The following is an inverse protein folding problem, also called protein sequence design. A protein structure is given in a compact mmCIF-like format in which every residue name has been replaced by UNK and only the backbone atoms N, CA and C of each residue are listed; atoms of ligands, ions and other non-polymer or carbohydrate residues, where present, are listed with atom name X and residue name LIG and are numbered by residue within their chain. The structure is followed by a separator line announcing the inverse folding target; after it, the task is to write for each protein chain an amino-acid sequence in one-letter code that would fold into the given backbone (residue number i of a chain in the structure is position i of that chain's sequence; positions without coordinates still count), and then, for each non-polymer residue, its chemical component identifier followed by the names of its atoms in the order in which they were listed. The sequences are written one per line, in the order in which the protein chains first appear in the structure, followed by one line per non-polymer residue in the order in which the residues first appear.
data_IF_151321622754
#
_entry.id   IF_151321622754
#
_cell.length_a   1.000
_cell.length_b   1.000
_cell.length_c   1.000
_cell.angle_alpha   90.00
_cell.angle_beta   90.00
_cell.angle_gamma   90.00
#
_symmetry.space_group_name_H-M   'P 1'
#
loop_
_entity.id
_entity.type
_entity.pdbx_description
1 polymer ?
#
# COMPACT_ATOMS: atom_id res chain seq x y z
N UNK A 1 -14.39 23.50 3.89
CA UNK A 1 -14.78 23.03 2.81
C UNK A 1 -16.47 23.17 2.94
N UNK A 2 -16.87 23.33 1.90
CA UNK A 2 -18.33 23.71 1.78
C UNK A 2 -19.20 22.76 0.74
N UNK A 3 -19.28 20.77 0.99
CA UNK A 3 -19.66 20.17 0.77
C UNK A 3 -19.51 18.92 1.54
N UNK A 4 -20.02 18.37 2.15
CA UNK A 4 -20.34 16.78 2.57
C UNK A 4 -19.56 15.91 2.16
N UNK A 5 -20.25 15.63 0.86
CA UNK A 5 -19.67 14.49 -0.15
C UNK A 5 -18.30 14.98 -0.58
N UNK A 6 -17.96 15.99 -0.82
CA UNK A 6 -16.49 16.46 -0.87
C UNK A 6 -15.38 15.65 0.21
N UNK A 7 -15.84 15.93 1.26
CA UNK A 7 -15.15 15.38 2.67
C UNK A 7 -15.16 13.53 2.40
N UNK A 8 -16.44 12.97 2.10
CA UNK A 8 -15.99 11.69 2.00
C UNK A 8 -15.08 10.73 1.30
N UNK A 9 -14.20 11.57 0.53
CA UNK A 9 -13.79 11.05 -0.83
C UNK A 9 -12.13 10.93 -0.35
N UNK A 10 -11.90 11.69 1.02
CA UNK A 10 -10.69 11.84 1.54
C UNK A 10 -10.14 11.17 2.31
N UNK A 11 -10.17 9.45 2.33
CA UNK A 11 -9.70 8.26 3.29
C UNK A 11 -8.34 8.33 3.40
N UNK A 12 -7.58 8.73 2.84
CA UNK A 12 -6.31 8.89 2.83
C UNK A 12 -5.24 10.29 2.63
N UNK A 13 -4.12 10.24 3.77
CA UNK A 13 -3.81 11.96 2.94
C UNK A 13 -2.07 11.57 2.85
N UNK A 14 -1.45 11.78 2.41
CA UNK A 14 0.52 12.07 2.15
C UNK A 14 0.48 12.69 3.04
N UNK A 15 1.87 12.14 3.47
CA UNK A 15 2.61 11.75 4.78
C UNK A 15 3.68 13.50 4.29
N UNK A 16 3.80 13.23 3.23
CA UNK A 16 4.81 14.82 2.84
C UNK A 16 4.12 15.85 2.59
N UNK A 17 3.18 15.51 2.69
CA UNK A 17 2.04 16.71 2.58
C UNK A 17 1.21 17.30 3.34
N UNK A 18 0.66 16.46 4.27
CA UNK A 18 -0.04 16.13 5.19
C UNK A 18 -0.07 17.60 6.25
N UNK A 19 1.18 18.69 6.36
CA UNK A 19 1.24 19.54 7.15
C UNK A 19 0.97 20.80 6.74
N UNK A 20 1.08 20.79 4.95
CA UNK A 20 0.41 21.95 4.60
C UNK A 20 -0.91 21.82 3.88
N UNK A 21 -1.26 20.59 3.94
CA UNK A 21 -2.60 20.97 3.14
C UNK A 21 -3.77 21.55 4.03
N UNK A 22 -4.64 21.76 3.44
CA UNK A 22 -5.45 22.45 4.54
C UNK A 22 -6.53 21.61 5.46
N UNK A 23 -6.63 20.58 4.90
CA UNK A 23 -8.04 19.37 4.94
C UNK A 23 -7.42 18.41 6.61
N UNK A 24 -5.95 18.80 6.40
CA UNK A 24 -5.25 17.29 7.13
C UNK A 24 -4.15 18.69 8.16
N UNK A 25 -3.57 19.72 7.91
CA UNK A 25 -2.85 20.61 8.82
C UNK A 25 -3.22 20.54 10.12
N UNK A 26 -4.47 21.03 10.23
CA UNK A 26 -4.78 21.33 11.63
C UNK A 26 -4.92 19.78 12.23
N UNK A 27 -5.76 18.83 11.59
CA UNK A 27 -5.66 17.34 12.26
C UNK A 27 -4.40 16.85 12.85
N UNK A 28 -3.65 16.98 12.18
CA UNK A 28 -2.06 16.33 11.88
C UNK A 28 -1.84 16.67 13.30
N UNK A 29 -1.76 18.47 13.69
CA UNK A 29 -0.95 18.86 14.98
C UNK A 29 -1.82 18.39 16.13
N UNK A 30 -3.23 18.15 16.13
CA UNK A 30 -4.56 18.41 17.24
C UNK A 30 -4.86 17.16 17.13
N UNK A 31 -5.25 16.34 16.43
CA UNK A 31 -6.75 15.37 16.08
C UNK A 31 -5.95 13.85 15.47
N UNK A 32 -4.89 13.56 16.46
CA UNK A 32 -4.05 12.06 15.75
C UNK A 32 -4.73 11.17 16.36
N UNK A 33 -4.98 9.70 15.84
CA UNK A 33 -5.35 8.10 16.45
C UNK A 33 -4.69 7.83 15.68
N UNK A 34 -5.18 6.56 16.62
CA UNK A 34 -4.62 4.80 15.54
C UNK A 34 -5.91 4.60 15.00
N UNK A 35 -5.65 3.68 13.68
CA UNK A 35 -6.62 3.11 13.01
C UNK A 35 -5.82 1.88 13.23
N UNK A 36 -6.38 1.15 14.12
CA UNK A 36 -6.58 -0.57 14.15
C UNK A 36 -6.93 -1.14 13.20
N UNK A 37 -6.29 -2.18 12.31
CA UNK A 37 -6.75 -3.29 11.55
C UNK A 37 -5.74 -4.60 11.64
N UNK A 38 -6.37 -5.82 11.10
CA UNK A 38 -5.50 -7.06 10.99
C UNK A 38 -4.53 -6.95 9.66
N UNK A 39 -5.30 -5.92 8.81
CA UNK A 39 -4.08 -5.97 7.69
C UNK A 39 -4.79 -5.29 6.90
N UNK A 40 -4.43 -4.84 5.55
CA UNK A 40 -4.30 -3.97 4.52
C UNK A 40 -4.43 -4.94 3.41
N UNK A 41 -5.91 -4.25 2.19
CA UNK A 41 -5.19 -4.64 0.82
C UNK A 41 -4.93 -4.07 -0.22
N UNK A 42 -4.23 -4.33 -1.13
CA UNK A 42 -3.62 -3.65 -2.46
C UNK A 42 -3.59 -4.52 -3.38
N UNK A 43 -3.67 -4.48 -4.59
CA UNK A 43 -4.30 -4.72 -5.71
C UNK A 43 -2.82 -4.61 -6.66
N UNK A 44 -2.36 -5.55 -7.01
CA UNK A 44 -1.39 -5.75 -8.11
C UNK A 44 -1.74 -5.71 -9.26
N UNK A 45 -0.72 -4.96 -10.33
CA UNK A 45 -1.87 -4.92 -11.59
C UNK A 45 -0.71 -5.77 -12.77
N UNK A 46 -0.68 -7.07 -13.47
CA UNK A 46 -0.16 -7.43 -13.77
C UNK A 46 0.02 -7.12 -15.24
N UNK A 47 1.06 -7.62 -16.02
CA UNK A 47 1.30 -6.79 -17.65
C UNK A 47 -0.07 -7.38 -18.63
N UNK A 48 -0.93 -8.03 -18.18
CA UNK A 48 -2.06 -7.95 -18.80
C UNK A 48 -3.37 -7.12 -18.53
N UNK A 49 -2.84 -6.28 -17.75
CA UNK A 49 -3.90 -4.98 -16.70
C UNK A 49 -4.58 -5.60 -15.80
N UNK A 50 -4.41 -6.77 -15.54
CA UNK A 50 -6.18 -7.70 -14.61
C UNK A 50 -5.07 -7.21 -13.22
N UNK A 51 -5.78 -6.83 -12.51
CA UNK A 51 -6.06 -6.52 -11.14
C UNK A 51 -6.06 -7.75 -9.84
N UNK A 52 -4.86 -8.02 -9.24
CA UNK A 52 -5.35 -9.34 -8.33
C UNK A 52 -4.97 -8.62 -6.79
N UNK A 53 -6.21 -8.99 -5.96
CA UNK A 53 -6.25 -8.17 -4.53
C UNK A 53 -4.92 -9.04 -3.76
N UNK A 54 -4.24 -8.61 -3.30
CA UNK A 54 -2.93 -8.92 -1.89
C UNK A 54 -3.42 -8.45 -0.83
N UNK A 55 -3.30 -8.91 0.29
CA UNK A 55 -3.71 -8.96 1.84
C UNK A 55 -2.61 -9.29 2.77
N UNK A 56 -2.54 -7.65 2.95
CA UNK A 56 -0.58 -7.91 4.21
C UNK A 56 -1.26 -7.65 5.35
N UNK A 57 -0.56 -8.80 5.65
CA UNK A 57 0.21 -8.56 7.18
C UNK A 57 0.83 -8.56 7.84
N UNK A 58 1.10 -8.48 9.60
CA UNK A 58 1.96 -9.11 9.97
C UNK A 58 2.58 -10.27 9.94
N UNK A 59 3.82 -10.80 9.90
CA UNK A 59 4.47 -12.03 10.16
C UNK A 59 3.70 -12.90 11.57
N UNK A 60 3.78 -12.15 12.85
CA UNK A 60 3.09 -12.13 14.36
C UNK A 60 2.30 -12.51 13.88
N UNK A 61 1.16 -12.59 12.86
CA UNK A 61 -0.41 -12.23 13.56
C UNK A 61 -0.75 -11.18 14.43
N UNK A 62 0.05 -10.50 14.90
CA UNK A 62 -0.59 -8.80 15.76
C UNK A 62 -1.29 -8.20 14.40
N UNK A 63 -2.06 -6.93 15.46
CA UNK A 63 -2.58 -6.40 14.46
C UNK A 63 -1.45 -4.86 13.88
N UNK A 64 -2.18 -4.05 13.08
CA UNK A 64 -1.33 -3.03 13.12
C UNK A 64 -1.76 -1.52 13.85
N UNK A 65 -1.40 -1.01 13.33
CA UNK A 65 -1.59 0.58 14.44
C UNK A 65 -1.33 1.65 13.03
N UNK A 66 -1.94 2.26 12.35
CA UNK A 66 -1.91 3.07 11.42
C UNK A 66 -2.40 4.05 11.86
N UNK A 67 -0.87 5.11 11.61
CA UNK A 67 -1.28 6.60 11.60
C UNK A 67 -2.31 6.99 11.07
N UNK A 68 -3.42 7.56 12.03
CA UNK A 68 -4.75 7.80 11.46
C UNK A 68 -4.71 9.69 11.88
N UNK A 69 -5.39 10.19 11.16
CA UNK A 69 -6.11 11.38 11.74
C UNK A 69 -7.80 11.34 11.49
N UNK A 70 -8.06 12.04 12.55
CA UNK A 70 -9.55 12.99 12.50
C UNK A 70 -10.00 13.87 12.44
N UNK A 71 -10.98 14.09 12.09
CA UNK A 71 -11.62 15.28 12.47
C UNK A 71 -13.39 15.51 12.72
N UNK A 72 -13.81 16.57 12.75
CA UNK A 72 -15.53 16.84 12.91
C UNK A 72 -15.48 18.10 11.80
N UNK A 73 -16.44 17.47 11.30
CA UNK A 73 -17.30 18.71 10.00
C UNK A 73 -18.61 19.11 10.97
N UNK A 74 -18.78 20.02 11.12
CA UNK A 74 -20.03 20.42 11.27
C UNK A 74 -20.97 21.61 10.45
N UNK A 75 -22.11 21.48 10.06
CA UNK A 75 -23.16 22.25 9.10
C UNK A 75 -24.50 21.88 9.23
N UNK A 76 -25.02 23.47 9.63
CA UNK A 76 -26.29 23.18 9.68
C UNK A 76 -26.40 22.27 11.41
N UNK A 77 -27.84 21.51 11.23
CA UNK A 77 -27.78 20.69 12.53
C UNK A 77 -26.49 19.27 12.50
N UNK A 78 -26.05 19.07 11.30
CA UNK A 78 -25.18 17.78 11.25
C UNK A 78 -23.91 17.86 11.86
N UNK A 79 -23.62 17.01 12.43
CA UNK A 79 -21.89 16.79 12.58
C UNK A 79 -21.87 15.29 12.07
N UNK A 80 -20.29 15.47 11.20
CA UNK A 80 -19.60 14.74 10.48
C UNK A 80 -18.45 14.04 11.72
N UNK A 81 -18.06 12.99 12.09
CA UNK A 81 -16.32 12.32 12.74
C UNK A 81 -16.45 11.82 11.63
N UNK A 82 -15.27 11.85 10.95
CA UNK A 82 -14.19 11.32 9.85
C UNK A 82 -12.59 11.09 10.17
N UNK A 83 -12.04 9.88 9.77
CA UNK A 83 -10.99 9.71 9.78
C UNK A 83 -10.43 9.71 7.96
N UNK A 84 -9.11 9.25 8.54
CA UNK A 84 -8.08 9.46 7.20
C UNK A 84 -6.86 8.71 8.00
N UNK A 85 -6.21 7.74 6.81
CA UNK A 85 -5.05 7.05 7.14
C UNK A 85 -3.94 7.39 6.59
N UNK A 86 -2.79 7.93 7.03
CA UNK A 86 -1.62 8.57 6.24
C UNK A 86 -0.96 7.32 5.89
N UNK A 87 -0.78 8.20 4.32
CA UNK A 87 0.62 7.08 3.68
C UNK A 87 1.75 7.31 3.35
N UNK A 88 2.78 6.67 2.94
CA UNK A 88 4.11 6.99 2.28
C UNK A 88 4.36 6.24 1.70
N UNK A 89 6.05 5.94 0.96
CA UNK A 89 6.39 5.35 0.16
C UNK A 89 6.47 3.79 0.63
N UNK A 90 6.37 3.10 -0.58
CA UNK A 90 6.40 1.60 -0.06
C UNK A 90 7.51 1.03 0.38
N UNK A 91 7.54 0.07 0.98
CA UNK A 91 8.88 -0.80 1.79
C UNK A 91 8.63 -2.02 0.36
N UNK A 92 9.78 -2.62 1.07
CA UNK A 92 10.23 -3.83 -0.44
C UNK A 92 9.11 -4.85 -0.68
N UNK A 93 8.33 -4.93 0.23
CA UNK A 93 7.12 -6.16 0.12
C UNK A 93 6.13 -5.50 -0.53
N UNK A 94 5.74 -4.28 -0.13
CA UNK A 94 4.48 -2.86 -0.82
C UNK A 94 4.72 -3.11 -2.54
N UNK A 95 6.38 -2.29 -2.86
CA UNK A 95 6.61 -1.53 -4.17
C UNK A 95 6.29 -2.54 -5.08
N UNK A 96 6.16 -3.63 -5.02
CA UNK A 96 5.82 -4.67 -6.10
C UNK A 96 4.57 -4.49 -6.48
N UNK A 97 3.56 -4.00 -5.36
CA UNK A 97 2.08 -4.13 -5.39
C UNK A 97 1.69 -2.86 -5.90
N UNK A 98 2.13 -2.11 -5.25
CA UNK A 98 1.79 -0.38 -4.79
C UNK A 98 2.69 0.65 -4.96
N UNK A 99 2.24 1.98 -5.31
CA UNK A 99 3.03 2.42 -5.15
C UNK A 99 3.30 3.69 -3.93
N UNK A 100 2.20 2.69 -2.85
CA UNK A 100 1.83 3.66 -1.24
C UNK A 100 1.50 2.46 -0.20
N UNK A 101 2.02 2.98 0.53
CA UNK A 101 1.16 1.90 1.67
C UNK A 101 0.70 3.14 3.04
N UNK A 102 -0.36 2.19 3.94
CA UNK A 102 -0.12 2.76 4.96
C UNK A 102 0.78 3.10 6.17
N UNK A 103 1.13 4.30 6.64
CA UNK A 103 2.18 4.50 8.11
C UNK A 103 1.57 3.50 8.60
N UNK A 104 2.25 2.41 9.00
CA UNK A 104 2.40 1.62 10.37
C UNK A 104 3.14 2.26 11.45
N UNK A 105 2.51 2.40 12.93
CA UNK A 105 3.34 2.80 13.82
C UNK A 105 4.02 1.49 14.70
N UNK A 106 4.83 1.78 15.06
CA UNK A 106 5.59 0.39 16.07
C UNK A 106 4.82 1.07 17.28
N UNK A 107 4.37 -0.19 17.82
CA UNK A 107 3.82 -0.37 19.46
C UNK A 107 4.64 1.12 20.33
N UNK A 108 5.91 1.09 20.48
CA UNK A 108 6.60 2.05 20.69
C UNK A 108 6.71 4.00 20.71
N UNK A 109 6.05 3.82 19.37
CA UNK A 109 5.78 4.87 19.27
C UNK A 109 4.23 5.96 19.56
N UNK A 110 3.29 5.05 20.40
CA UNK A 110 2.26 5.48 21.06
C UNK A 110 1.88 6.95 21.20
N UNK A 111 3.21 6.68 22.54
CA UNK A 111 2.85 7.95 23.34
C UNK A 111 3.64 9.22 22.55
N UNK A 112 4.32 9.05 21.45
CA UNK A 112 5.02 10.03 20.83
C UNK A 112 4.03 10.55 19.86
N UNK A 113 2.83 9.53 19.59
CA UNK A 113 2.36 9.63 18.08
C UNK A 113 0.87 10.36 18.93
N UNK A 114 0.51 10.29 19.98
CA UNK A 114 -0.46 10.50 20.71
C UNK A 114 -0.58 11.80 21.57
N UNK A 115 0.51 12.11 22.19
CA UNK A 115 1.20 13.51 22.82
C UNK A 115 0.40 15.01 21.94
N UNK A 116 -0.22 15.40 22.65
CA UNK A 116 -0.90 16.21 22.14
C UNK A 116 0.36 17.93 21.88
N UNK A 117 1.11 17.96 22.86
CA UNK A 117 2.03 18.68 22.62
C UNK A 117 3.47 18.17 21.72
N UNK A 118 3.19 17.10 20.86
CA UNK A 118 4.46 16.90 19.77
C UNK A 118 4.79 18.02 18.66
N UNK A 119 5.50 18.25 18.54
CA UNK A 119 5.78 19.27 17.09
C UNK A 119 5.91 18.83 16.35
N UNK A 120 5.62 19.06 14.86
CA UNK A 120 5.64 18.47 13.80
C UNK A 120 6.79 18.09 12.97
N UNK A 121 8.01 18.30 13.91
CA UNK A 121 9.34 17.73 13.31
C UNK A 121 9.31 16.25 13.65
N UNK A 122 9.14 15.85 15.27
CA UNK A 122 9.11 14.55 15.70
C UNK A 122 8.19 13.65 15.21
N UNK A 123 6.48 14.66 14.77
CA UNK A 123 5.89 13.61 13.96
C UNK A 123 5.97 12.91 13.02
N UNK A 124 6.80 13.83 11.78
CA UNK A 124 7.52 13.70 10.92
C UNK A 124 8.31 12.24 10.79
N UNK A 125 9.00 12.15 11.88
CA UNK A 125 9.93 10.83 11.85
C UNK A 125 9.21 10.04 11.99
N UNK A 126 8.39 9.47 12.36
CA UNK A 126 7.86 8.79 12.34
C UNK A 126 6.28 8.35 11.22
N UNK A 127 6.44 8.72 10.34
CA UNK A 127 6.02 9.23 9.03
C UNK A 127 6.36 7.97 7.81
N UNK A 128 7.45 7.04 8.17
CA UNK A 128 8.35 6.35 7.26
C UNK A 128 7.89 5.00 6.71
N UNK A 129 8.01 4.76 5.88
CA UNK A 129 7.71 3.20 5.22
C UNK A 129 8.39 2.12 6.67
N UNK A 130 6.89 1.16 6.65
CA UNK A 130 7.44 0.06 7.87
C UNK A 130 8.59 -0.60 7.68
N UNK A 131 9.36 -0.37 8.81
CA UNK A 131 10.91 -1.40 8.13
C UNK A 131 10.45 -2.63 8.62
N UNK A 132 9.36 -3.36 9.11
CA UNK A 132 10.22 -4.85 9.54
C UNK A 132 8.96 -5.74 8.10
N UNK A 133 9.08 -6.63 8.15
CA UNK A 133 8.82 -7.81 7.26
C UNK A 133 7.05 -7.68 7.50
N UNK A 134 6.68 -7.44 6.10
CA UNK A 134 4.99 -7.75 5.45
C UNK A 134 5.13 -9.36 5.20
N UNK A 135 4.11 -9.95 5.50
CA UNK A 135 3.56 -11.07 4.78
C UNK A 135 2.28 -10.34 3.49
N UNK A 136 2.27 -10.49 2.27
CA UNK A 136 1.48 -9.99 1.00
C UNK A 136 1.06 -11.82 0.63
N UNK A 137 -0.31 -11.66 0.59
CA UNK A 137 -0.97 -13.30 0.50
C UNK A 137 -2.33 -12.67 -0.87
N UNK A 138 -1.94 -13.42 -1.96
CA UNK A 138 -3.24 -13.49 -2.55
C UNK A 138 -4.74 -13.64 -2.21
N UNK A 139 -5.61 -12.86 -2.18
CA UNK A 139 -7.20 -13.36 -1.78
C UNK A 139 -8.35 -13.20 -2.89
N UNK A 140 -8.96 -13.39 -2.88
CA UNK A 140 -10.36 -13.72 -3.77
C UNK A 140 -10.26 -11.75 -4.31
N UNK A 141 -11.33 -11.54 -5.58
CA UNK A 141 -11.87 -10.77 -5.72
C UNK A 141 -13.13 -10.58 -4.99
N UNK A 142 -13.56 -11.32 -4.46
CA UNK A 142 -14.57 -11.07 -3.23
C UNK A 142 -14.65 -9.38 -2.50
N UNK A 143 -13.25 -9.25 -2.32
CA UNK A 143 -13.01 -7.99 -1.51
C UNK A 143 -13.17 -6.80 -2.18
N UNK A 144 -13.53 -6.93 -3.61
CA UNK A 144 -13.55 -5.57 -4.70
C UNK A 144 -15.56 -5.68 -4.52
N UNK A 145 -16.04 -6.10 -3.66
CA UNK A 145 -17.57 -5.36 -3.33
C UNK A 145 -17.58 -5.34 -1.52
N UNK A 146 -17.79 -4.17 -1.31
CA UNK A 146 -17.87 -3.74 0.32
C UNK A 146 -19.01 -4.40 0.90
N UNK A 147 -20.05 -5.04 0.07
CA UNK A 147 -21.14 -6.08 0.66
C UNK A 147 -20.59 -7.33 0.60
N UNK A 148 -19.30 -7.60 1.01
CA UNK A 148 -19.11 -9.19 1.30
C UNK A 148 -18.08 -8.57 2.37
N UNK A 149 -18.58 -8.87 3.83
CA UNK A 149 -17.74 -8.81 4.93
C UNK A 149 -17.67 -10.00 5.61
N UNK A 150 -16.80 -11.09 5.12
CA UNK A 150 -16.90 -12.24 5.45
C UNK A 150 -15.69 -13.04 5.91
N UNK A 151 -15.06 -14.16 6.48
CA UNK A 151 -13.71 -14.59 6.17
C UNK A 151 -13.12 -14.91 4.96
N UNK A 152 -13.68 -15.29 4.14
CA UNK A 152 -13.32 -15.41 2.62
C UNK A 152 -12.58 -14.12 2.01
N UNK A 153 -12.92 -13.12 2.43
CA UNK A 153 -12.18 -12.14 2.33
C UNK A 153 -10.43 -12.42 2.39
N UNK A 154 -10.05 -12.71 3.47
CA UNK A 154 -9.20 -12.34 3.90
C UNK A 154 -8.47 -14.00 3.92
N UNK A 155 -8.76 -14.77 3.71
CA UNK A 155 -8.60 -16.33 3.32
C UNK A 155 -7.60 -16.29 2.14
N UNK A 156 -5.87 -16.59 1.95
CA UNK A 156 -5.37 -16.93 0.85
C UNK A 156 -5.93 -18.15 -0.12
N UNK A 157 -5.61 -17.54 -1.34
CA UNK A 157 -5.70 -18.26 -2.42
C UNK A 157 -5.19 -19.29 -2.91
N UNK A 158 -3.74 -19.17 -2.15
CA UNK A 158 -2.28 -20.52 -1.89
C UNK A 158 -2.48 -21.48 -1.11
N UNK A 159 -3.67 -21.71 -0.56
CA UNK A 159 -3.81 -22.68 0.29
C UNK A 159 -4.90 -23.27 -0.23
N UNK A 160 -5.77 -23.13 -1.15
CA UNK A 160 -6.59 -23.70 -1.95
C UNK A 160 -6.03 -23.57 -3.40
N UNK A 161 -5.54 -25.11 -3.80
CA UNK A 161 -4.98 -26.21 -4.94
C UNK A 161 -5.34 -25.30 -6.49
N UNK A 162 -5.51 -23.75 -6.42
CA UNK A 162 -5.04 -23.31 -7.98
C UNK A 162 -3.84 -22.70 -7.96
N UNK A 163 -3.32 -23.79 -8.52
CA UNK A 163 -2.10 -23.58 -9.23
C UNK A 163 -2.46 -22.83 -10.84
N UNK A 164 -2.56 -21.59 -10.62
CA UNK A 164 -2.22 -20.88 -11.72
C UNK A 164 -1.27 -19.44 -11.18
N UNK A 165 -0.47 -19.07 -11.92
CA UNK A 165 0.57 -17.93 -12.26
C UNK A 165 1.24 -17.49 -11.07
N UNK A 166 2.70 -18.10 -10.61
CA UNK A 166 3.85 -16.71 -10.00
C UNK A 166 4.10 -15.45 -11.33
N UNK A 167 3.60 -14.51 -11.22
CA UNK A 167 3.65 -13.72 -12.24
C UNK A 167 5.42 -12.83 -12.16
N UNK A 168 5.81 -13.20 -10.98
CA UNK A 168 7.22 -12.75 -10.80
C UNK A 168 8.12 -13.91 -10.96
N UNK A 169 7.62 -15.03 -11.36
CA UNK A 169 8.78 -16.10 -11.81
C UNK A 169 9.19 -15.88 -13.33
N UNK A 170 8.32 -14.76 -14.33
CA UNK A 170 9.19 -14.88 -15.63
C UNK A 170 9.96 -14.22 -16.23
N UNK A 171 11.12 -14.24 -16.06
CA UNK A 171 12.45 -13.63 -16.26
C UNK A 171 13.22 -14.10 -16.43
N UNK A 172 13.54 -15.29 -17.15
CA UNK A 172 14.54 -16.06 -17.46
C UNK A 172 15.53 -15.62 -18.27
N UNK A 173 16.80 -15.30 -18.78
CA UNK A 173 17.53 -14.68 -19.50
C UNK A 173 16.98 -15.98 -21.14
N UNK A 174 16.72 -14.67 -22.30
CA UNK A 174 16.58 -15.09 -23.81
C UNK A 174 17.99 -15.46 -24.02
N UNK A 175 17.64 -17.14 -23.86
CA UNK A 175 19.06 -17.59 -25.26
C UNK A 175 19.67 -16.87 -26.17
N UNK A 176 20.52 -16.62 -26.36
CA UNK A 176 21.33 -16.03 -27.52
C UNK A 176 20.99 -17.18 -28.93
N UNK A 177 20.16 -16.72 -30.22
CA UNK A 177 20.01 -17.08 -30.91
C UNK A 177 21.20 -17.99 -31.50
N UNK A 178 21.23 -18.88 -31.96
CA UNK A 178 22.36 -19.75 -32.33
C UNK A 178 21.95 -19.83 -33.70
N UNK A 179 22.49 -18.57 -34.63
CA UNK A 179 22.52 -19.08 -36.00
C UNK A 179 22.87 -18.07 -36.98
N UNK A 180 24.08 -17.62 -37.51
CA UNK A 180 24.55 -17.99 -38.63
C UNK A 180 26.19 -18.21 -39.02
N UNK A 181 26.58 -19.01 -39.30
CA UNK A 181 27.72 -19.12 -40.13
C UNK A 181 28.24 -18.51 -41.17
N UNK A 182 29.34 -17.98 -40.90
CA UNK A 182 30.52 -17.64 -42.30
C UNK A 182 30.12 -18.01 -43.33
N UNK A 183 29.77 -17.70 -44.66
CA UNK A 183 30.20 -18.71 -45.76
C UNK A 183 31.90 -18.95 -45.75
N UNK A 184 32.56 -19.59 -46.77
CA UNK A 184 33.80 -19.52 -46.96
C UNK A 184 34.06 -18.80 -47.87
N UNK A 185 35.34 -17.96 -48.04
CA UNK A 185 35.90 -17.41 -48.85
C UNK A 185 37.24 -18.15 -50.13
N UNK A 186 36.33 -18.44 -51.41
CA UNK A 186 37.06 -18.70 -52.18
C UNK A 186 38.34 -18.11 -52.66
N UNK A 187 39.25 -18.48 -52.63
CA UNK A 187 41.17 -18.41 -53.15
C UNK A 187 40.70 -18.41 -54.42
N UNK A 188 41.14 -16.88 -54.96
CA UNK A 188 41.21 -17.10 -56.74
C UNK A 188 42.94 -17.72 -56.50
N UNK A 189 43.21 -18.04 -57.33
CA UNK A 189 44.68 -18.32 -58.24
C UNK A 189 45.10 -16.96 -59.12
N UNK A 190 45.77 -16.24 -59.31
CA UNK A 190 46.87 -15.52 -59.72
C UNK A 190 46.86 -15.60 -61.03
N UNK A 191 47.29 -13.89 -61.55
CA UNK A 191 47.82 -13.48 -62.68
C UNK A 191 48.28 -12.11 -62.13
#
# INVERSE_FOLDING_TARGET
AEDPAGGARMINARSETVDRRPAFAEPFRRRRCWVLADGFYEWYTGPDGRRVPIHFRRPDGRPFAFAGLWDRWRGGDQELASCAILTTEPNQAVRPVHDRMPVILPAASRDRWLDPDAGPAALRELLRPYPEALEGRRVSTRVNSPDHDDPDCVRPLDEAGDLDLDPLSRSGPAEPDSGSRPGPAELDPGS
#
